data_IF_050877801382
#
_entry.id   IF_050877801382
#
_cell.length_a   1.000
_cell.length_b   1.000
_cell.length_c   1.000
_cell.angle_alpha   90.00
_cell.angle_beta   90.00
_cell.angle_gamma   90.00
#
_symmetry.space_group_name_H-M   'P 1'
#
loop_
_entity.id
_entity.type
_entity.pdbx_description
1 polymer ?
#
# COMPACT_ATOMS: atom_id res chain seq x y z
N UNK A 1 -2.80 -19.73 27.28
CA UNK A 1 -3.88 -18.23 27.01
C UNK A 1 -3.57 -17.48 26.63
N UNK A 2 -4.89 -17.13 25.87
CA UNK A 2 -4.72 -15.82 24.62
C UNK A 2 -4.18 -14.54 25.20
N UNK A 3 -3.37 -13.47 25.31
CA UNK A 3 -3.37 -12.87 25.73
C UNK A 3 -4.50 -11.19 24.76
N UNK A 4 -5.49 -11.28 25.03
CA UNK A 4 -6.44 -10.15 24.69
C UNK A 4 -6.06 -8.73 24.83
N UNK A 5 -6.03 -7.70 23.87
CA UNK A 5 -5.82 -6.32 24.62
C UNK A 5 -7.13 -5.73 24.93
N UNK A 6 -7.59 -5.32 25.91
CA UNK A 6 -8.73 -4.36 26.51
C UNK A 6 -8.60 -3.43 26.39
N UNK A 7 -9.76 -2.17 26.26
CA UNK A 7 -9.60 -1.12 26.66
C UNK A 7 -9.68 -0.68 28.18
N UNK A 8 -8.69 0.47 28.82
CA UNK A 8 -8.22 0.97 29.70
C UNK A 8 -8.89 1.58 30.08
N UNK A 9 -9.21 2.49 31.07
CA UNK A 9 -9.83 4.03 31.49
C UNK A 9 -9.64 4.92 30.41
N UNK A 10 -10.74 5.46 30.25
CA UNK A 10 -10.45 6.94 29.27
C UNK A 10 -9.70 7.55 29.83
N UNK A 11 -8.54 7.99 29.01
CA UNK A 11 -6.94 8.77 29.54
C UNK A 11 -7.14 10.14 29.13
N UNK A 12 -7.79 11.39 30.03
CA UNK A 12 -7.40 12.72 29.41
C UNK A 12 -6.34 13.35 29.04
N UNK A 13 -5.67 13.49 27.79
CA UNK A 13 -4.16 14.09 28.10
C UNK A 13 -4.02 15.24 28.17
N UNK A 14 -3.22 16.16 27.93
CA UNK A 14 -3.06 17.37 27.79
C UNK A 14 -1.91 17.92 26.76
N UNK A 15 -1.62 18.78 25.91
CA UNK A 15 -0.57 19.06 24.98
C UNK A 15 0.11 19.48 25.76
N UNK A 16 1.52 19.38 25.44
CA UNK A 16 2.79 19.51 25.98
C UNK A 16 3.51 20.93 25.56
N UNK A 17 3.34 21.71 26.09
CA UNK A 17 3.76 23.36 25.89
C UNK A 17 5.51 23.05 25.23
N UNK A 18 5.86 22.91 24.32
CA UNK A 18 6.79 22.88 23.60
C UNK A 18 7.53 21.81 24.43
N UNK A 19 6.72 20.49 24.45
CA UNK A 19 7.49 19.33 24.65
C UNK A 19 7.81 18.56 26.28
N UNK A 20 7.18 20.25 26.72
CA UNK A 20 7.66 19.76 28.61
C UNK A 20 6.54 19.20 29.31
N UNK A 21 6.58 17.66 30.17
CA UNK A 21 5.64 17.30 30.75
C UNK A 21 4.81 17.99 31.93
N UNK A 22 5.66 19.36 32.70
CA UNK A 22 5.97 19.85 33.51
C UNK A 22 4.70 21.25 33.19
N UNK A 23 4.43 21.62 31.66
CA UNK A 23 4.10 22.85 31.00
C UNK A 23 2.71 22.20 30.31
N UNK A 24 1.68 21.53 30.97
CA UNK A 24 0.91 21.33 30.74
C UNK A 24 -0.20 22.51 29.86
N UNK A 25 -0.76 22.39 28.38
CA UNK A 25 -1.67 23.41 28.07
C UNK A 25 -2.97 22.71 27.63
N UNK A 26 -3.42 22.86 26.81
CA UNK A 26 -5.10 22.76 26.47
C UNK A 26 -4.95 20.89 26.84
N UNK A 27 -6.53 20.57 27.64
CA UNK A 27 -6.79 19.20 27.32
C UNK A 27 -7.58 18.71 25.75
N UNK A 28 -6.77 17.54 26.24
CA UNK A 28 -6.96 16.57 24.45
C UNK A 28 -8.03 15.08 24.94
N UNK A 29 -9.13 15.22 24.65
CA UNK A 29 -9.95 14.07 24.69
C UNK A 29 -9.31 12.99 23.29
N UNK A 30 -9.29 11.62 23.74
CA UNK A 30 -8.78 10.44 23.11
C UNK A 30 -10.28 10.46 21.49
N UNK A 31 -9.56 11.09 20.60
CA UNK A 31 -10.46 11.09 19.39
C UNK A 31 -9.91 10.03 18.47
N UNK A 32 -10.28 9.92 17.38
CA UNK A 32 -9.84 9.25 16.16
C UNK A 32 -9.68 10.55 15.36
N UNK A 33 -8.45 9.98 14.20
CA UNK A 33 -7.98 11.12 13.16
C UNK A 33 -8.96 11.47 12.38
N UNK A 34 -8.85 13.00 12.18
CA UNK A 34 -9.83 14.05 11.54
C UNK A 34 -10.06 13.33 10.19
N UNK A 35 -8.99 12.96 9.40
CA UNK A 35 -9.38 12.28 8.20
C UNK A 35 -10.24 11.37 7.91
N UNK A 36 -10.92 11.06 9.39
CA UNK A 36 -11.64 9.51 9.27
C UNK A 36 -12.88 10.67 10.17
N UNK A 37 -13.12 11.76 10.31
CA UNK A 37 -14.06 11.86 10.75
C UNK A 37 -13.81 12.53 12.20
N UNK A 38 -13.03 12.26 13.05
CA UNK A 38 -12.24 12.78 14.16
C UNK A 38 -13.42 12.62 15.45
N UNK A 39 -14.47 12.15 15.15
CA UNK A 39 -15.25 11.13 16.63
C UNK A 39 -14.39 10.80 17.50
N UNK A 40 -14.79 10.89 18.76
CA UNK A 40 -14.29 10.03 20.09
C UNK A 40 -14.72 9.37 19.28
N UNK A 41 -13.84 7.96 20.21
CA UNK A 41 -14.03 6.36 19.97
C UNK A 41 -13.22 5.57 20.68
N UNK A 42 -13.49 4.29 20.90
CA UNK A 42 -12.24 3.29 21.19
C UNK A 42 -11.55 3.05 19.93
N UNK A 43 -10.56 2.11 20.64
CA UNK A 43 -9.69 1.15 19.53
C UNK A 43 -10.35 0.51 18.53
N UNK A 44 -11.35 -0.20 19.09
CA UNK A 44 -12.46 -0.64 18.40
C UNK A 44 -13.22 0.15 17.18
N UNK A 45 -13.41 1.06 17.63
CA UNK A 45 -14.23 2.35 16.69
C UNK A 45 -13.05 2.44 15.57
N UNK A 46 -11.89 2.93 15.99
CA UNK A 46 -11.11 3.30 15.46
C UNK A 46 -10.70 2.09 13.86
N UNK A 47 -10.94 0.98 14.86
CA UNK A 47 -10.73 -0.21 13.40
C UNK A 47 -11.54 -0.16 12.62
N UNK A 48 -12.85 -0.30 12.85
CA UNK A 48 -14.02 -0.11 12.13
C UNK A 48 -14.41 1.00 11.43
N UNK A 49 -13.56 2.22 11.70
CA UNK A 49 -13.50 3.17 10.43
C UNK A 49 -12.40 3.14 9.84
N UNK A 50 -11.29 2.59 10.03
CA UNK A 50 -10.28 1.99 9.13
C UNK A 50 -10.47 1.02 8.31
N UNK A 51 -11.62 0.22 8.31
CA UNK A 51 -12.04 -0.65 7.54
C UNK A 51 -13.47 -1.24 7.14
N UNK A 52 -13.79 0.33 6.84
CA UNK A 52 -15.29 1.24 6.52
C UNK A 52 -15.25 1.20 5.11
N UNK A 53 -15.94 0.81 4.50
CA UNK A 53 -16.24 0.51 3.10
C UNK A 53 -15.88 2.28 2.54
N UNK A 54 -16.67 3.50 3.66
CA UNK A 54 -16.20 4.77 3.26
C UNK A 54 -14.99 4.66 3.31
N UNK A 55 -13.94 4.33 4.05
CA UNK A 55 -12.96 4.67 3.87
C UNK A 55 -12.02 4.44 2.65
N UNK A 56 -11.59 5.25 1.89
CA UNK A 56 -10.89 4.93 0.67
C UNK A 56 -9.01 5.03 1.06
N UNK A 57 -8.42 4.76 2.05
CA UNK A 57 -6.95 5.23 2.02
C UNK A 57 -6.53 3.64 2.20
N UNK A 58 -7.20 3.01 3.31
CA UNK A 58 -6.42 1.47 3.47
C UNK A 58 -6.45 0.68 2.50
N UNK A 59 -7.73 0.82 1.42
CA UNK A 59 -7.31 -0.46 0.39
C UNK A 59 -6.46 0.40 -0.65
N UNK A 60 -6.45 1.41 -0.63
CA UNK A 60 -5.54 2.30 -1.45
C UNK A 60 -4.20 1.51 -1.13
N UNK A 61 -3.55 2.05 0.03
CA UNK A 61 -2.08 2.07 0.57
C UNK A 61 -1.60 0.54 0.92
N UNK A 62 -3.15 -0.39 0.81
CA UNK A 62 -2.63 -1.80 0.55
C UNK A 62 -2.24 -2.39 -0.39
N UNK A 63 -2.95 -2.10 -1.70
CA UNK A 63 -2.99 -2.42 -3.23
C UNK A 63 -1.88 -1.76 -3.60
N UNK A 64 -1.63 -0.43 -3.24
CA UNK A 64 -0.08 -0.07 -3.82
C UNK A 64 0.92 -0.74 -3.46
N UNK A 65 1.25 -1.27 -2.08
CA UNK A 65 2.13 -1.40 -1.63
C UNK A 65 2.56 -3.05 -2.23
N UNK A 66 1.16 -3.45 -2.25
CA UNK A 66 1.36 -5.32 -3.03
C UNK A 66 2.08 -5.35 -4.77
N UNK A 67 0.94 -3.90 -5.02
CA UNK A 67 1.91 -3.15 -6.30
C UNK A 67 3.23 -3.23 -6.53
N UNK A 68 3.35 -2.33 -5.69
CA UNK A 68 5.29 -2.02 -5.63
C UNK A 68 6.07 -2.92 -5.29
N UNK A 69 5.40 -4.41 -5.06
CA UNK A 69 6.44 -5.75 -4.82
C UNK A 69 6.16 -6.75 -6.06
N UNK A 70 5.19 -6.44 -7.04
CA UNK A 70 5.46 -6.54 -7.95
C UNK A 70 5.88 -5.93 -8.89
N UNK A 71 5.80 -4.65 -9.47
CA UNK A 71 6.30 -3.72 -10.32
C UNK A 71 7.71 -2.89 -9.99
N UNK A 72 8.29 -3.11 -8.73
CA UNK A 72 9.10 -2.38 -8.18
C UNK A 72 8.56 -0.49 -7.84
N UNK A 73 7.80 -0.07 -8.48
CA UNK A 73 7.45 1.22 -8.48
C UNK A 73 6.30 1.07 -8.08
N UNK A 74 5.23 1.95 -7.07
CA UNK A 74 3.91 1.94 -6.82
C UNK A 74 2.95 2.62 -8.33
N UNK A 75 1.91 2.65 -7.96
CA UNK A 75 0.46 3.85 -8.73
C UNK A 75 1.17 4.89 -8.11
N UNK A 76 1.15 5.26 -7.11
CA UNK A 76 1.87 5.87 -6.11
C UNK A 76 2.78 5.84 -5.61
N UNK A 77 3.77 6.79 -5.80
CA UNK A 77 5.55 6.70 -6.05
C UNK A 77 5.66 7.13 -4.47
N UNK A 78 4.99 7.49 -3.81
CA UNK A 78 5.78 7.89 -2.11
C UNK A 78 4.21 6.59 -1.26
N UNK A 79 4.76 5.56 -1.31
CA UNK A 79 4.03 4.57 -0.80
C UNK A 79 3.62 4.47 0.44
N UNK A 80 4.62 5.19 1.62
CA UNK A 80 4.07 6.22 3.23
C UNK A 80 3.28 7.53 2.95
N UNK A 81 3.41 8.24 1.86
CA UNK A 81 2.57 9.41 1.94
C UNK A 81 1.58 9.31 0.90
N UNK A 82 -0.20 9.30 1.12
CA UNK A 82 -1.31 9.50 0.57
C UNK A 82 -1.59 10.83 0.72
N UNK A 83 -1.11 12.11 1.57
CA UNK A 83 -1.33 13.23 1.28
C UNK A 83 -1.03 14.29 0.53
N UNK A 84 -1.23 15.18 1.17
CA UNK A 84 -1.20 16.52 -0.03
C UNK A 84 0.34 17.04 -0.28
N UNK A 85 1.30 15.74 0.70
CA UNK A 85 3.28 16.37 0.16
C UNK A 85 3.10 14.68 -0.72
N UNK A 86 2.65 13.78 -0.97
CA UNK A 86 2.50 13.09 -1.76
C UNK A 86 2.52 13.19 -3.11
N UNK A 87 3.52 12.14 -4.29
CA UNK A 87 3.03 12.05 -5.33
C UNK A 87 1.67 11.87 -6.08
N UNK A 88 1.31 12.40 -6.74
CA UNK A 88 -0.23 11.78 -7.35
C UNK A 88 0.21 10.22 -8.36
N UNK A 89 -0.83 9.62 -8.15
CA UNK A 89 -0.65 8.55 -8.73
C UNK A 89 -1.24 8.29 -10.34
N UNK A 90 0.29 7.39 -10.90
CA UNK A 90 0.56 7.75 -12.22
C UNK A 90 -1.01 6.88 -12.74
N UNK A 91 -1.76 6.38 -12.09
CA UNK A 91 -2.81 5.27 -12.97
C UNK A 91 -4.62 5.57 -11.93
N UNK A 92 -4.74 6.50 -11.87
CA UNK A 92 -5.49 6.74 -10.15
C UNK A 92 -7.14 5.92 -10.42
N UNK A 93 -7.68 5.94 -11.77
CA UNK A 93 -8.53 4.42 -12.21
C UNK A 93 -8.61 3.35 -12.03
N UNK A 94 -7.18 3.18 -11.99
CA UNK A 94 -6.51 1.55 -11.68
C UNK A 94 -6.66 1.64 -10.40
N UNK A 95 -6.13 2.53 -9.70
CA UNK A 95 -5.64 2.29 -8.61
C UNK A 95 -7.10 2.23 -7.27
N UNK A 96 -8.19 3.04 -8.42
CA UNK A 96 -9.25 3.21 -7.68
C UNK A 96 -10.03 1.58 -7.37
N UNK A 97 -10.22 1.24 -9.09
CA UNK A 97 -10.69 -0.35 -9.24
C UNK A 97 -10.12 -1.34 -8.28
N UNK A 98 -8.75 -1.26 -8.44
CA UNK A 98 -8.03 -2.25 -7.40
C UNK A 98 -8.67 -2.21 -6.20
N UNK A 99 -8.92 -1.39 -5.94
CA UNK A 99 -9.09 -0.84 -3.97
C UNK A 99 -10.44 -1.12 -3.86
N UNK A 100 -11.62 -1.14 -4.59
CA UNK A 100 -12.86 -1.14 -4.58
C UNK A 100 -12.93 -2.66 -5.07
N UNK A 101 -12.35 -3.35 -5.64
CA UNK A 101 -12.14 -5.01 -6.35
C UNK A 101 -11.77 -5.56 -4.80
N UNK A 102 -10.53 -5.43 -4.21
CA UNK A 102 -9.80 -5.48 -3.08
C UNK A 102 -10.73 -5.80 -1.88
N UNK A 103 -11.83 -4.95 -1.76
CA UNK A 103 -12.75 -4.66 -0.38
C UNK A 103 -13.96 -5.83 -0.69
N UNK A 104 -14.32 -5.72 -1.71
CA UNK A 104 -15.41 -6.80 -2.27
C UNK A 104 -15.32 -8.21 -1.92
N UNK A 105 -13.69 -8.65 -2.86
CA UNK A 105 -13.26 -9.65 -2.30
C UNK A 105 -13.05 -9.99 -0.61
N UNK A 106 -13.21 -9.51 -0.16
CA UNK A 106 -12.97 -9.49 1.60
C UNK A 106 -11.79 -9.61 1.75
N UNK A 107 -11.21 -8.54 0.93
CA UNK A 107 -9.46 -7.85 1.71
C UNK A 107 -8.76 -9.69 1.12
N UNK A 108 -8.84 -10.27 0.33
CA UNK A 108 -8.22 -11.36 -0.34
C UNK A 108 -7.00 -10.66 -0.68
N UNK A 109 -5.90 -10.71 0.04
CA UNK A 109 -4.15 -10.73 -0.70
C UNK A 109 -4.02 -11.91 -1.58
N UNK A 110 -5.06 -12.91 -1.56
CA UNK A 110 -3.96 -13.73 -2.87
C UNK A 110 -5.13 -13.69 -3.97
N UNK A 111 -6.68 -13.21 -4.18
CA UNK A 111 -7.07 -12.48 -4.82
C UNK A 111 -6.53 -11.96 -5.96
N UNK A 112 -6.30 -10.78 -5.01
CA UNK A 112 -5.48 -9.19 -5.59
C UNK A 112 -4.19 -10.14 -6.42
N UNK A 113 -3.19 -10.23 -5.95
CA UNK A 113 -1.82 -11.14 -6.56
C UNK A 113 -1.94 -12.03 -7.49
N UNK A 114 -3.50 -12.97 -7.64
CA UNK A 114 -3.30 -13.25 -9.06
C UNK A 114 -4.51 -12.46 -10.22
N UNK A 115 -4.86 -11.40 -9.59
CA UNK A 115 -5.28 -10.50 -10.61
C UNK A 115 -4.20 -9.69 -11.40
N UNK A 116 -3.39 -9.54 -10.56
CA UNK A 116 -1.88 -8.74 -10.85
C UNK A 116 -1.10 -9.46 -11.61
N UNK A 117 -0.97 -11.01 -11.17
CA UNK A 117 -0.26 -11.18 -12.38
C UNK A 117 -0.68 -12.28 -13.43
N UNK A 118 -1.48 -12.62 -13.45
CA UNK A 118 -2.64 -12.68 -14.58
C UNK A 118 -2.66 -11.63 -15.51
N UNK A 119 -2.31 -10.34 -15.26
CA UNK A 119 -2.52 -9.06 -16.09
C UNK A 119 -1.59 -8.89 -17.07
N UNK A 120 -2.24 -8.87 -18.56
CA UNK A 120 -1.31 -8.21 -19.59
C UNK A 120 0.22 -7.92 -19.17
N UNK A 121 -0.37 -6.80 -18.11
CA UNK A 121 1.09 -5.69 -17.87
C UNK A 121 1.88 -6.44 -16.74
N UNK A 122 1.49 -7.38 -16.18
CA UNK A 122 2.91 -8.45 -15.70
C UNK A 122 2.90 -9.25 -16.24
N UNK A 123 2.69 -9.70 -17.67
CA UNK A 123 3.03 -10.65 -18.67
C UNK A 123 3.48 -10.17 -19.65
N UNK A 124 3.54 -8.38 -19.60
CA UNK A 124 4.22 -8.19 -20.78
C UNK A 124 6.24 -8.80 -20.76
N UNK A 125 6.60 -8.33 -22.37
CA UNK A 125 8.16 -8.64 -22.35
C UNK A 125 8.99 -7.20 -21.44
N UNK A 126 10.19 -7.34 -20.97
CA UNK A 126 11.19 -6.70 -20.53
C UNK A 126 11.73 -5.83 -21.65
N UNK A 127 11.39 -6.50 -22.61
CA UNK A 127 12.33 -5.95 -23.76
C UNK A 127 11.54 -5.14 -24.43
N UNK A 128 11.53 -4.00 -25.06
CA UNK A 128 11.11 -3.24 -26.03
C UNK A 128 11.61 -3.88 -27.70
N UNK A 129 10.52 -4.30 -28.57
CA UNK A 129 10.75 -4.34 -29.66
C UNK A 129 11.10 -3.55 -30.46
N UNK A 130 11.89 -3.72 -31.51
CA UNK A 130 12.50 -2.07 -32.43
C UNK A 130 11.45 -1.36 -33.10
N UNK A 131 10.50 -2.12 -33.53
CA UNK A 131 9.46 -1.70 -34.34
C UNK A 131 8.28 -0.82 -33.62
N UNK A 132 8.89 -0.96 -32.15
CA UNK A 132 7.43 -0.42 -31.24
C UNK A 132 8.07 1.44 -31.14
N UNK A 133 8.89 1.95 -32.19
CA UNK A 133 9.21 3.12 -32.27
C UNK A 133 10.19 3.24 -30.57
N UNK A 134 10.44 2.70 -30.30
CA UNK A 134 11.57 2.93 -28.98
C UNK A 134 11.74 4.13 -28.42
N UNK A 135 12.63 5.00 -29.17
CA UNK A 135 12.76 6.54 -29.44
C UNK A 135 12.15 7.28 -28.87
N UNK A 136 10.49 7.21 -29.58
CA UNK A 136 9.95 7.84 -28.91
C UNK A 136 9.16 7.57 -27.53
N UNK A 137 8.95 6.68 -27.29
CA UNK A 137 8.63 6.13 -26.16
C UNK A 137 9.67 6.62 -25.40
N UNK A 138 10.86 6.06 -25.53
CA UNK A 138 12.05 6.45 -24.62
C UNK A 138 11.79 8.25 -23.70
N UNK A 139 11.29 9.06 -24.78
CA UNK A 139 11.42 10.84 -24.92
C UNK A 139 9.68 10.87 -23.82
N UNK A 140 9.05 10.05 -24.17
CA UNK A 140 7.32 10.43 -23.61
C UNK A 140 7.64 9.45 -22.05
N UNK A 141 8.44 8.73 -22.12
CA UNK A 141 8.26 8.03 -20.49
C UNK A 141 9.45 7.65 -20.33
N UNK A 142 10.63 7.64 -20.07
CA UNK A 142 12.12 7.48 -20.00
C UNK A 142 11.91 6.65 -18.66
N UNK A 143 11.15 6.79 -17.77
CA UNK A 143 11.19 6.40 -16.22
C UNK A 143 10.29 4.89 -16.20
N UNK A 144 9.69 4.75 -17.38
CA UNK A 144 8.95 3.47 -17.42
C UNK A 144 7.74 3.93 -16.52
N UNK A 145 7.11 4.84 -16.24
CA UNK A 145 6.04 5.32 -15.24
C UNK A 145 4.77 4.58 -15.42
N UNK A 146 4.35 4.83 -16.94
CA UNK A 146 3.20 4.17 -17.68
C UNK A 146 3.38 2.56 -17.72
N UNK A 147 4.61 2.08 -17.04
CA UNK A 147 4.39 0.74 -17.62
C UNK A 147 4.42 -0.01 -18.56
N UNK A 148 4.71 0.30 -19.81
CA UNK A 148 5.08 0.36 -21.31
C UNK A 148 5.73 -1.04 -21.33
N UNK A 149 6.90 -1.25 -20.42
CA UNK A 149 7.23 -2.70 -20.42
C UNK A 149 7.94 -2.97 -19.41
N UNK A 150 7.72 -4.06 -18.74
CA UNK A 150 7.75 -5.34 -17.59
C UNK A 150 9.66 -4.24 -17.03
N UNK A 151 9.41 -3.89 -15.62
CA UNK A 151 11.03 -3.51 -15.11
C UNK A 151 11.71 -4.55 -14.88
N UNK A 152 12.38 -5.03 -15.15
CA UNK A 152 13.88 -5.78 -14.58
C UNK A 152 14.55 -5.56 -13.19
N UNK A 153 14.00 -6.56 -12.77
CA UNK A 153 14.25 -6.37 -11.06
C UNK A 153 15.17 -7.46 -10.74
N UNK A 154 16.03 -7.54 -9.50
CA UNK A 154 16.80 -8.50 -9.21
C UNK A 154 16.09 -8.65 -7.90
N UNK A 155 16.36 -10.26 -8.22
CA UNK A 155 15.72 -10.74 -6.89
C UNK A 155 16.39 -10.90 -5.54
N UNK A 156 15.52 -10.33 -4.35
CA UNK A 156 15.71 -10.31 -3.36
C UNK A 156 16.87 -11.73 -3.18
N UNK A 157 17.62 -11.43 -1.91
CA UNK A 157 18.51 -12.90 -1.78
C UNK A 157 17.49 -14.13 -0.58
N UNK A 158 16.47 -13.38 -0.09
CA UNK A 158 15.76 -14.27 0.68
C UNK A 158 14.81 -15.26 -0.60
N UNK A 159 14.14 -14.05 -1.55
CA UNK A 159 13.48 -15.24 -2.27
C UNK A 159 14.41 -16.55 -2.83
N UNK A 160 15.21 -15.96 -3.18
CA UNK A 160 16.73 -16.76 -4.01
C UNK A 160 16.95 -17.84 -3.33
N UNK A 161 17.28 -17.88 -1.91
CA UNK A 161 17.40 -18.73 -0.95
C UNK A 161 16.22 -19.60 -1.05
N UNK A 162 14.76 -19.18 -0.53
CA UNK A 162 13.76 -20.48 -0.72
C UNK A 162 13.54 -20.82 -2.08
N UNK A 163 13.47 -20.43 -3.29
CA UNK A 163 13.23 -21.07 -4.72
C UNK A 163 14.18 -21.88 -4.69
N UNK A 164 15.70 -21.75 -4.46
CA UNK A 164 16.63 -22.67 -4.82
C UNK A 164 16.10 -24.23 -3.23
N UNK A 165 15.93 -23.47 -2.16
CA UNK A 165 15.57 -25.16 -1.53
C UNK A 165 14.87 -25.92 -2.09
N UNK A 166 13.81 -25.83 -2.18
CA UNK A 166 13.14 -26.12 -3.03
C UNK A 166 13.14 -26.91 -4.57
N UNK A 167 14.00 -26.67 -5.25
CA UNK A 167 14.48 -27.27 -6.52
C UNK A 167 15.24 -28.36 -5.91
N UNK A 168 16.41 -27.99 -4.69
CA UNK A 168 16.93 -29.30 -4.25
C UNK A 168 16.10 -30.47 -3.31
N UNK A 169 14.87 -30.03 -3.14
CA UNK A 169 13.95 -30.85 -2.65
C UNK A 169 13.79 -32.14 -3.98
N UNK A 170 13.03 -31.56 -4.96
CA UNK A 170 12.78 -32.43 -6.18
C UNK A 170 14.14 -33.45 -7.14
N UNK A 171 15.49 -33.27 -6.36
CA UNK A 171 16.40 -34.07 -6.89
C UNK A 171 16.99 -35.15 -5.99
N UNK A 172 15.92 -35.58 -5.40
CA UNK A 172 15.89 -37.08 -4.66
C UNK A 172 15.28 -38.36 -4.96
#
# INVERSE_FOLDING_TARGET
>A
YVLAMAEGSKFTGHVNVRGSPHNLGSSVDGRNLTALGGQPGSRLDLAKQLTSAENPLVARVMVNRIWLQFFGRGIVPTPDDFGPMGEEPSHPKLLDWLATDFRENKWSIKSLIRQIVLSQTYRQSSVTHPENHEDKIKLVDPQNLLFYKMPVRRLQAVAYTHLRAHETQFDR
#
